data_IF_155029409652
#
_entry.id   IF_155029409652
#
_cell.length_a   1.000
_cell.length_b   1.000
_cell.length_c   1.000
_cell.angle_alpha   90.00
_cell.angle_beta   90.00
_cell.angle_gamma   90.00
#
_symmetry.space_group_name_H-M   'P 1'
#
loop_
_entity.id
_entity.type
_entity.pdbx_description
1 polymer ?
#
# COMPACT_ATOMS: atom_id res chain seq x y z
N UNK A 1 -32.20 -16.10 2.60
CA UNK A 1 -31.24 -16.28 2.18
C UNK A 1 -30.71 -14.79 1.77
N UNK A 2 -30.02 -14.23 2.42
CA UNK A 2 -29.74 -12.36 2.28
C UNK A 2 -29.18 -12.19 0.61
N UNK A 3 -29.91 -11.49 -0.22
CA UNK A 3 -29.31 -11.02 -1.38
C UNK A 3 -28.45 -10.09 -1.30
N UNK A 4 -27.75 -9.33 0.22
CA UNK A 4 -26.79 -8.28 0.50
C UNK A 4 -26.89 -8.20 1.86
N UNK A 5 -25.70 -8.68 2.56
CA UNK A 5 -25.42 -8.27 4.55
C UNK A 5 -23.90 -7.82 4.23
N UNK A 6 -24.02 -6.92 5.17
CA UNK A 6 -22.79 -6.27 5.39
C UNK A 6 -22.02 -5.36 4.46
N UNK A 7 -23.05 -4.38 3.50
CA UNK A 7 -22.66 -4.31 2.27
C UNK A 7 -21.69 -5.13 1.47
N UNK A 8 -22.17 -6.02 1.29
CA UNK A 8 -21.65 -7.17 0.19
C UNK A 8 -22.68 -7.84 -0.28
N UNK A 9 -22.86 -7.89 -1.83
CA UNK A 9 -24.13 -8.74 -2.55
C UNK A 9 -23.39 -10.10 -2.79
N UNK A 10 -24.00 -11.21 -1.78
CA UNK A 10 -24.03 -12.05 -1.48
C UNK A 10 -24.33 -12.82 -2.53
N UNK A 11 -25.39 -12.97 -3.04
CA UNK A 11 -25.70 -13.40 -4.64
C UNK A 11 -24.70 -13.78 -5.72
N UNK A 12 -24.92 -12.35 -5.86
CA UNK A 12 -23.34 -12.71 -6.98
C UNK A 12 -21.81 -13.16 -6.41
N UNK A 13 -21.28 -12.84 -5.54
CA UNK A 13 -20.46 -13.65 -5.05
C UNK A 13 -20.32 -14.72 -5.16
N UNK A 14 -21.95 -15.74 -4.60
CA UNK A 14 -21.73 -17.20 -4.39
C UNK A 14 -21.78 -17.49 -5.98
N UNK A 15 -22.81 -16.77 -6.89
CA UNK A 15 -22.13 -16.76 -8.50
C UNK A 15 -21.00 -17.10 -9.19
N UNK A 16 -20.24 -16.18 -8.76
CA UNK A 16 -18.99 -16.03 -8.74
C UNK A 16 -18.10 -17.56 -8.37
N UNK A 17 -18.35 -17.58 -7.25
CA UNK A 17 -17.88 -18.98 -6.49
C UNK A 17 -18.43 -20.24 -7.17
N UNK A 18 -19.26 -20.13 -7.51
CA UNK A 18 -19.66 -21.44 -8.84
C UNK A 18 -19.25 -21.10 -9.92
N UNK A 19 -18.83 -20.12 -10.68
CA UNK A 19 -18.86 -20.15 -11.84
C UNK A 19 -17.20 -20.40 -11.83
N UNK A 20 -15.92 -20.01 -10.69
CA UNK A 20 -15.19 -20.73 -10.59
C UNK A 20 -14.91 -21.81 -10.63
N UNK A 21 -15.49 -22.75 -9.63
CA UNK A 21 -15.52 -24.17 -9.08
C UNK A 21 -15.49 -25.06 -10.77
N UNK A 22 -16.71 -24.25 -12.06
CA UNK A 22 -16.88 -24.98 -12.74
C UNK A 22 -15.46 -24.90 -14.39
N UNK A 23 -14.67 -23.63 -13.96
CA UNK A 23 -13.59 -23.27 -14.51
C UNK A 23 -14.57 -22.48 -15.64
N UNK A 24 -15.35 -22.14 -15.54
CA UNK A 24 -16.61 -20.83 -16.41
C UNK A 24 -15.77 -19.44 -15.97
N UNK A 25 -14.65 -18.90 -15.22
CA UNK A 25 -14.19 -17.87 -15.02
C UNK A 25 -12.62 -17.94 -15.08
N UNK A 26 -11.94 -17.26 -15.41
CA UNK A 26 -10.72 -17.30 -15.15
C UNK A 26 -10.17 -16.60 -13.82
N UNK A 27 -9.22 -17.97 -13.34
CA UNK A 27 -8.79 -17.57 -11.70
C UNK A 27 -8.01 -16.73 -11.87
N UNK A 28 -6.95 -16.24 -12.52
CA UNK A 28 -6.51 -15.25 -12.21
C UNK A 28 -6.66 -13.67 -13.04
N UNK A 29 -6.98 -12.79 -11.90
CA UNK A 29 -7.66 -11.55 -12.55
C UNK A 29 -5.61 -11.18 -12.78
N UNK A 30 -5.54 -9.75 -13.74
CA UNK A 30 -4.58 -9.38 -13.92
C UNK A 30 -4.98 -7.57 -13.65
N UNK A 31 -4.21 -7.04 -12.52
CA UNK A 31 -4.35 -5.45 -12.63
C UNK A 31 -2.64 -4.90 -12.86
N UNK A 32 -2.79 -3.96 -14.01
CA UNK A 32 -1.74 -3.43 -14.76
C UNK A 32 -1.82 -1.88 -14.43
N UNK A 33 -0.87 -1.16 -14.01
CA UNK A 33 -1.03 0.29 -13.98
C UNK A 33 -0.07 0.68 -14.20
N UNK A 34 -0.12 2.12 -14.74
CA UNK A 34 1.14 2.85 -15.07
C UNK A 34 1.32 4.28 -14.07
N UNK A 35 2.86 4.29 -13.67
CA UNK A 35 2.63 5.59 -12.98
C UNK A 35 4.41 6.68 -13.16
N UNK A 36 3.86 7.76 -13.02
CA UNK A 36 4.88 8.89 -13.67
C UNK A 36 5.48 8.99 -12.07
N UNK A 37 6.68 9.55 -12.29
CA UNK A 37 7.72 10.05 -11.32
C UNK A 37 7.87 11.86 -11.74
N UNK A 38 7.48 12.85 -11.30
CA UNK A 38 7.14 14.23 -11.52
C UNK A 38 8.78 14.56 -10.86
N UNK A 39 9.64 14.88 -12.19
CA UNK A 39 10.95 15.34 -11.89
C UNK A 39 11.05 16.79 -11.66
N UNK A 40 9.85 17.48 -11.59
CA UNK A 40 9.87 19.16 -11.17
C UNK A 40 8.18 19.07 -10.34
N UNK A 41 8.73 20.17 -10.60
CA UNK A 41 6.63 20.96 -9.77
C UNK A 41 6.89 21.11 -8.26
N UNK A 42 5.63 21.01 -7.73
CA UNK A 42 5.15 20.75 -5.76
C UNK A 42 4.93 19.44 -5.42
N UNK A 43 4.58 18.40 -6.39
CA UNK A 43 4.38 16.99 -6.01
C UNK A 43 5.57 16.16 -6.77
N UNK A 44 5.77 14.81 -6.52
CA UNK A 44 6.33 13.75 -6.31
C UNK A 44 5.88 13.02 -7.73
N UNK A 45 4.64 12.98 -7.46
CA UNK A 45 3.82 11.52 -8.11
C UNK A 45 2.13 11.41 -8.22
N UNK A 46 1.61 11.26 -9.16
CA UNK A 46 0.65 11.34 -9.27
C UNK A 46 0.00 9.37 -10.20
N UNK A 47 -0.62 9.25 -10.07
CA UNK A 47 -1.85 8.14 -10.36
C UNK A 47 -2.95 8.88 -10.90
N UNK A 48 -3.33 7.97 -11.66
CA UNK A 48 -5.37 7.60 -12.39
C UNK A 48 -5.37 6.35 -11.69
N UNK A 49 -6.24 6.17 -10.87
CA UNK A 49 -7.51 5.10 -10.37
C UNK A 49 -8.78 4.55 -11.10
N UNK A 50 -8.58 3.26 -12.18
CA UNK A 50 -9.88 3.23 -12.44
C UNK A 50 -10.78 2.25 -12.31
N UNK A 51 -11.71 2.58 -12.38
CA UNK A 51 -12.94 1.42 -11.69
C UNK A 51 -14.29 1.59 -12.71
N UNK A 52 -15.39 0.58 -12.07
CA UNK A 52 -16.24 0.58 -12.95
C UNK A 52 -17.33 1.69 -13.53
N UNK A 53 -17.03 2.78 -12.06
CA UNK A 53 -18.51 3.59 -12.41
C UNK A 53 -17.52 5.35 -13.04
N UNK A 54 -16.07 5.00 -12.98
CA UNK A 54 -14.78 6.30 -12.93
C UNK A 54 -13.91 6.04 -12.98
N UNK A 55 -13.01 6.89 -12.33
CA UNK A 55 -11.49 7.23 -12.12
C UNK A 55 -11.33 8.09 -11.16
N UNK A 56 -9.91 7.87 -9.99
CA UNK A 56 -9.75 8.51 -9.26
C UNK A 56 -8.25 9.05 -9.25
N UNK A 57 -8.03 10.28 -8.90
CA UNK A 57 -6.74 11.18 -9.12
C UNK A 57 -6.06 11.09 -7.65
N UNK A 58 -5.07 9.85 -7.62
CA UNK A 58 -3.82 9.72 -6.65
C UNK A 58 -3.16 10.97 -6.39
N UNK A 59 -2.57 11.65 -5.33
CA UNK A 59 -1.28 12.69 -5.44
C UNK A 59 -0.51 11.81 -4.22
N UNK A 60 0.77 11.49 -4.42
CA UNK A 60 1.34 10.89 -3.60
C UNK A 60 2.80 11.80 -3.00
N UNK A 61 3.34 11.98 -1.97
CA UNK A 61 4.32 13.19 -1.83
C UNK A 61 5.18 12.71 -0.70
N UNK A 62 6.61 12.93 -0.68
CA UNK A 62 7.43 12.45 0.72
C UNK A 62 7.39 13.59 1.50
N UNK A 63 7.65 13.37 2.88
CA UNK A 63 7.54 14.84 3.63
C UNK A 63 8.90 15.61 3.61
N UNK A 64 9.07 16.63 4.15
CA UNK A 64 10.57 17.24 3.80
C UNK A 64 11.62 16.84 4.03
N UNK A 65 11.63 15.82 5.18
CA UNK A 65 12.75 14.92 5.70
C UNK A 65 13.72 14.04 4.91
N UNK A 66 12.37 13.60 3.90
CA UNK A 66 13.19 12.31 2.86
C UNK A 66 12.81 12.75 1.48
N UNK A 67 12.97 14.43 1.51
CA UNK A 67 13.35 14.85 0.19
C UNK A 67 12.30 15.27 -0.35
N UNK A 68 11.23 15.64 -0.02
CA UNK A 68 9.85 15.65 -0.85
C UNK A 68 9.33 16.99 0.02
N UNK A 69 7.83 17.12 -0.58
CA UNK A 69 7.43 18.38 -0.46
C UNK A 69 6.34 18.58 1.12
N UNK A 70 6.22 17.64 1.59
CA UNK A 70 5.01 17.19 2.86
C UNK A 70 3.53 17.43 2.23
N UNK A 71 3.20 17.74 0.57
CA UNK A 71 2.06 17.82 -0.03
C UNK A 71 0.88 17.05 0.17
N UNK A 72 0.99 15.74 0.49
CA UNK A 72 -0.01 14.58 -0.03
C UNK A 72 0.39 13.41 1.12
N UNK A 73 -0.37 12.56 1.21
CA UNK A 73 0.37 11.24 1.72
C UNK A 73 1.38 10.73 1.10
N UNK A 74 2.12 9.72 2.33
CA UNK A 74 3.40 8.90 1.69
C UNK A 74 3.22 8.10 0.74
N UNK A 75 4.35 7.37 0.30
CA UNK A 75 3.54 6.14 -0.52
C UNK A 75 3.36 4.81 0.73
N UNK A 76 4.03 4.74 1.97
CA UNK A 76 3.56 4.19 3.05
C UNK A 76 2.36 3.96 3.22
N UNK A 77 1.80 5.06 3.75
CA UNK A 77 0.70 5.35 3.80
C UNK A 77 -0.59 4.90 2.89
N UNK A 78 -0.27 5.28 1.65
CA UNK A 78 -1.11 4.66 0.54
C UNK A 78 -1.57 2.86 0.59
N UNK A 79 -0.01 2.18 1.28
CA UNK A 79 -0.14 0.90 0.76
C UNK A 79 -0.16 0.33 2.14
N UNK A 80 -0.18 1.38 3.22
CA UNK A 80 -1.23 0.47 4.41
C UNK A 80 -2.60 0.88 4.34
N UNK A 81 -3.10 1.50 3.95
CA UNK A 81 -4.12 2.36 3.31
C UNK A 81 -5.19 0.74 2.87
N UNK A 82 -4.50 0.12 1.74
CA UNK A 82 -4.60 -1.10 1.15
C UNK A 82 -4.43 -2.48 1.60
N UNK A 83 -3.57 -1.89 2.67
CA UNK A 83 -3.38 -3.58 3.87
C UNK A 83 -4.75 -3.34 4.90
N UNK A 84 -4.97 -2.42 5.85
CA UNK A 84 -6.29 -2.17 6.20
C UNK A 84 -7.35 -2.39 5.38
N UNK A 85 -7.64 -1.66 4.60
CA UNK A 85 -8.92 -1.62 3.27
C UNK A 85 -8.70 -3.69 2.78
N UNK A 86 -7.92 -4.33 2.43
CA UNK A 86 -8.16 -5.62 2.05
C UNK A 86 -8.73 -6.34 2.94
N UNK A 87 -7.90 -6.29 4.09
CA UNK A 87 -7.74 -7.33 5.48
C UNK A 87 -9.45 -7.41 5.86
N UNK A 88 -9.67 -5.76 6.31
CA UNK A 88 -11.35 -5.85 6.45
C UNK A 88 -12.34 -6.09 5.40
N UNK A 89 -12.22 -6.05 4.12
CA UNK A 89 -13.07 -6.34 3.05
C UNK A 89 -13.19 -7.93 3.06
N UNK A 90 -12.20 -8.82 3.12
CA UNK A 90 -11.96 -9.90 3.47
C UNK A 90 -12.61 -10.85 4.57
N UNK A 91 -12.68 -9.83 5.27
CA UNK A 91 -13.18 -10.20 6.94
C UNK A 91 -14.60 -10.25 6.49
N UNK A 92 -14.97 -8.77 6.36
CA UNK A 92 -16.58 -8.96 5.44
C UNK A 92 -17.47 -9.50 5.00
N UNK A 93 -16.53 -9.89 3.91
CA UNK A 93 -16.83 -11.01 2.59
C UNK A 93 -17.08 -12.55 3.16
N UNK A 94 -16.29 -13.02 4.52
CA UNK A 94 -15.95 -14.09 5.19
C UNK A 94 -17.28 -13.69 5.90
N UNK A 95 -18.03 -13.31 7.12
CA UNK A 95 -19.10 -12.79 7.86
C UNK A 95 -20.91 -13.27 6.52
N UNK A 96 -20.54 -12.50 5.34
CA UNK A 96 -21.13 -12.29 4.73
C UNK A 96 -22.16 -13.83 4.27
N UNK A 97 -20.68 -14.30 3.35
CA UNK A 97 -21.05 -15.68 3.12
C UNK A 97 -21.64 -16.66 4.17
N UNK A 98 -20.74 -16.24 5.55
CA UNK A 98 -21.41 -16.83 6.65
C UNK A 98 -22.99 -17.14 7.07
N UNK A 99 -23.66 -15.65 6.87
CA UNK A 99 -24.78 -14.87 7.41
C UNK A 99 -24.80 -14.30 8.62
N UNK A 100 -23.65 -14.03 9.25
CA UNK A 100 -22.99 -13.29 10.37
C UNK A 100 -23.12 -11.79 9.99
N UNK A 101 -24.39 -10.86 10.50
CA UNK A 101 -24.30 -9.41 10.19
C UNK A 101 -23.41 -8.73 11.69
N UNK A 102 -22.98 -7.85 10.92
CA UNK A 102 -21.81 -7.01 11.50
C UNK A 102 -22.64 -5.44 11.67
N UNK A 103 -22.67 -4.96 12.90
CA UNK A 103 -23.19 -3.62 13.16
C UNK A 103 -22.16 -2.47 13.11
N UNK A 104 -20.48 -2.97 13.07
CA UNK A 104 -19.38 -1.88 13.41
C UNK A 104 -18.18 -2.61 12.82
N UNK A 105 -17.38 -2.31 12.02
CA UNK A 105 -16.21 -3.42 11.61
C UNK A 105 -15.10 -1.60 11.50
N UNK A 106 -14.11 -1.96 12.21
CA UNK A 106 -13.02 -1.02 12.81
C UNK A 106 -11.44 -1.88 12.53
N UNK A 107 -10.67 -1.10 11.75
CA UNK A 107 -9.23 -1.73 11.70
C UNK A 107 -8.34 -0.91 12.19
N UNK A 108 -7.32 -1.12 12.77
CA UNK A 108 -5.78 -0.35 12.75
C UNK A 108 -4.64 -1.29 12.22
N UNK A 109 -4.03 -0.50 11.53
CA UNK A 109 -2.61 -1.34 10.72
C UNK A 109 -2.01 -0.70 10.96
N UNK A 110 -0.42 -1.02 11.46
CA UNK A 110 0.71 -0.10 11.59
C UNK A 110 1.48 -0.80 11.34
N UNK A 111 2.58 -0.01 10.78
CA UNK A 111 3.66 -0.35 10.01
C UNK A 111 4.87 0.39 10.36
N UNK A 112 5.98 -0.33 10.89
CA UNK A 112 7.27 0.67 12.28
C UNK A 112 8.18 0.53 10.96
N UNK A 113 8.62 1.08 10.49
CA UNK A 113 9.64 1.61 9.76
C UNK A 113 10.94 2.23 9.97
N UNK A 114 11.89 1.33 9.33
CA UNK A 114 13.55 1.53 10.39
C UNK A 114 13.64 3.02 8.81
N UNK A 115 13.61 4.39 9.29
CA UNK A 115 14.05 4.93 8.43
C UNK A 115 16.03 5.47 8.09
N UNK A 116 16.57 4.57 9.07
CA UNK A 116 17.97 4.31 9.33
C UNK A 116 18.58 3.52 7.67
N UNK A 117 17.78 2.81 7.30
CA UNK A 117 17.94 2.12 5.81
C UNK A 117 17.49 2.36 4.80
N UNK A 118 16.42 3.12 5.01
CA UNK A 118 15.50 3.62 3.71
C UNK A 118 16.35 5.07 3.61
N UNK A 119 16.58 5.63 4.30
CA UNK A 119 17.94 6.57 3.83
C UNK A 119 19.09 6.43 3.62
N UNK A 120 19.93 5.55 3.95
CA UNK A 120 20.84 4.96 3.81
C UNK A 120 22.24 5.22 4.81
N UNK A 121 21.79 5.48 5.70
CA UNK A 121 21.84 5.50 7.50
C UNK A 121 22.90 4.26 7.90
N UNK A 122 22.30 3.33 7.81
CA UNK A 122 22.44 1.66 8.07
C UNK A 122 22.09 0.85 6.91
N UNK A 123 22.60 0.39 6.25
CA UNK A 123 22.06 -0.22 5.62
C UNK A 123 21.92 -2.17 6.15
N UNK A 124 22.51 -2.79 7.20
CA UNK A 124 22.07 -3.56 8.06
C UNK A 124 21.06 -3.82 8.50
N UNK A 125 20.09 -3.13 8.76
CA UNK A 125 18.98 -3.02 9.40
C UNK A 125 17.72 -3.01 8.92
N UNK A 126 17.04 -4.30 8.39
CA UNK A 126 15.92 -4.11 7.99
C UNK A 126 14.84 -2.89 7.55
N UNK A 127 14.42 -2.73 6.91
CA UNK A 127 13.63 -1.40 6.32
C UNK A 127 12.15 -1.53 6.74
N UNK A 128 11.41 -2.93 7.80
CA UNK A 128 10.41 -2.64 8.38
C UNK A 128 11.06 -3.56 9.58
N UNK A 129 10.41 -2.89 11.07
CA UNK A 129 10.83 -3.18 12.42
C UNK A 129 9.68 -4.59 12.86
N UNK A 130 8.12 -3.81 12.50
CA UNK A 130 7.09 -4.47 12.95
C UNK A 130 5.55 -4.17 11.59
N UNK A 131 4.90 -5.27 11.80
CA UNK A 131 3.38 -5.08 11.41
C UNK A 131 2.75 -5.24 12.05
N UNK A 132 1.58 -4.59 12.60
CA UNK A 132 0.53 -5.11 13.29
C UNK A 132 -0.91 -4.49 12.51
N UNK A 133 -1.78 -6.02 12.78
CA UNK A 133 -3.17 -5.25 12.25
C UNK A 133 -4.53 -5.57 13.94
N UNK A 134 -4.77 -4.86 14.60
CA UNK A 134 -6.32 -4.73 15.30
C UNK A 134 -7.19 -4.66 14.57
N UNK A 135 -7.97 -5.76 14.84
CA UNK A 135 -9.55 -5.43 14.21
C UNK A 135 -10.77 -5.47 15.28
N UNK A 136 -11.44 -4.77 15.26
CA UNK A 136 -12.53 -4.24 16.09
C UNK A 136 -14.05 -4.60 15.39
N UNK A 137 -14.79 -5.74 16.02
CA UNK A 137 -15.94 -6.12 15.45
C UNK A 137 -17.27 -5.96 16.29
N UNK A 138 -17.89 -5.42 16.26
CA UNK A 138 -19.13 -5.76 16.55
C UNK A 138 -20.33 -6.06 16.23
N UNK A 139 -21.07 -7.48 16.69
CA UNK A 139 -21.94 -7.64 16.11
C UNK A 139 -23.06 -8.50 17.49
N UNK A 140 -24.39 -8.73 17.09
CA UNK A 140 -25.46 -9.50 17.83
C UNK A 140 -24.83 -11.09 18.14
N UNK A 141 -24.27 -11.58 16.62
CA UNK A 141 -23.66 -12.86 16.87
C UNK A 141 -23.18 -13.31 18.10
N UNK A 142 -23.73 -14.59 18.74
CA UNK A 142 -23.91 -14.91 19.81
C UNK A 142 -22.83 -15.74 19.94
N UNK A 143 -22.01 -16.14 19.14
CA UNK A 143 -20.43 -17.14 18.78
C UNK A 143 -19.13 -16.09 18.96
N UNK A 144 -18.82 -15.28 19.91
CA UNK A 144 -17.18 -15.03 19.66
C UNK A 144 -15.95 -15.96 19.15
N UNK A 145 -16.08 -17.50 19.26
CA UNK A 145 -15.61 -18.85 18.38
C UNK A 145 -15.46 -18.59 17.21
N UNK A 146 -16.99 -18.56 16.50
CA UNK A 146 -17.00 -18.42 14.84
C UNK A 146 -16.62 -17.07 14.66
N UNK A 147 -16.44 -15.92 15.22
CA UNK A 147 -15.99 -14.36 14.72
C UNK A 147 -14.37 -14.35 14.45
N UNK A 148 -13.47 -15.79 15.60
CA UNK A 148 -12.59 -16.21 15.58
C UNK A 148 -11.67 -16.99 14.22
N UNK A 149 -12.87 -18.05 14.59
CA UNK A 149 -12.62 -18.47 13.22
C UNK A 149 -13.13 -18.27 11.60
N UNK A 150 -13.43 -17.12 11.88
CA UNK A 150 -13.56 -16.13 10.36
C UNK A 150 -12.30 -15.56 10.75
N UNK A 151 -11.81 -15.03 11.62
CA UNK A 151 -10.60 -14.08 11.14
C UNK A 151 -9.48 -15.07 11.21
N UNK A 152 -9.39 -16.06 11.52
CA UNK A 152 -8.22 -16.99 11.25
C UNK A 152 -8.08 -17.54 9.89
N UNK A 153 -9.27 -17.57 9.29
CA UNK A 153 -9.93 -17.92 7.71
C UNK A 153 -9.27 -16.47 6.75
N UNK A 154 -9.71 -15.36 7.58
CA UNK A 154 -9.33 -13.82 6.76
C UNK A 154 -7.67 -14.05 6.96
N UNK A 155 -7.06 -14.22 8.33
CA UNK A 155 -5.40 -14.04 7.79
C UNK A 155 -4.74 -15.29 6.92
N UNK A 156 -5.69 -16.50 6.88
CA UNK A 156 -5.37 -17.13 5.45
C UNK A 156 -5.48 -17.18 3.83
N UNK A 157 -6.41 -16.26 3.87
CA UNK A 157 -7.12 -16.29 2.42
C UNK A 157 -6.91 -14.49 1.92
N UNK A 158 -6.31 -13.45 3.20
CA UNK A 158 -6.25 -12.37 2.49
C UNK A 158 -5.07 -12.51 1.83
N UNK A 159 -5.48 -11.21 0.21
CA UNK A 159 -4.11 -11.21 -0.24
C UNK A 159 -2.80 -10.31 0.26
N UNK A 160 -3.14 -9.57 1.37
CA UNK A 160 -2.35 -8.34 1.91
C UNK A 160 -1.61 -9.38 2.80
N UNK A 161 -2.17 -10.35 3.72
CA UNK A 161 -1.73 -11.02 4.78
C UNK A 161 -0.74 -12.35 3.61
N UNK A 162 -1.17 -12.67 2.40
CA UNK A 162 -0.18 -13.58 1.59
C UNK A 162 1.24 -13.38 1.35
N UNK A 163 0.66 -11.82 0.89
CA UNK A 163 1.88 -11.25 0.51
C UNK A 163 2.94 -11.19 1.34
N UNK A 164 2.66 -10.50 2.71
CA UNK A 164 3.57 -10.25 3.54
C UNK A 164 4.46 -11.20 4.30
N UNK A 165 3.14 -12.53 4.33
CA UNK A 165 3.51 -13.90 4.95
C UNK A 165 4.30 -14.88 4.10
N UNK A 166 4.64 -14.40 2.74
CA UNK A 166 5.18 -15.28 1.84
C UNK A 166 6.27 -14.66 1.13
N UNK A 167 7.33 -15.07 0.57
CA UNK A 167 7.87 -14.77 -0.26
C UNK A 167 7.78 -14.39 -1.52
N UNK A 168 7.16 -13.62 -2.22
CA UNK A 168 6.78 -13.41 -3.63
C UNK A 168 7.47 -13.54 -5.00
N UNK A 169 7.15 -14.10 -5.82
CA UNK A 169 7.96 -13.61 -6.59
C UNK A 169 7.71 -12.66 -7.60
N UNK A 170 8.98 -11.58 -7.71
CA UNK A 170 9.19 -10.07 -7.94
C UNK A 170 9.92 -10.25 -9.37
N UNK A 171 9.56 -9.82 -10.48
CA UNK A 171 10.01 -9.73 -11.90
C UNK A 171 10.38 -7.94 -11.75
N UNK A 172 11.91 -7.87 -11.77
CA UNK A 172 11.80 -6.39 -12.42
C UNK A 172 12.98 -6.23 -13.56
N UNK A 173 12.25 -4.58 -14.60
CA UNK A 173 13.17 -4.58 -15.93
C UNK A 173 13.25 -3.00 -15.57
N UNK A 174 14.01 -2.23 -16.30
CA UNK A 174 14.75 -1.19 -16.39
C UNK A 174 14.78 -1.39 -18.44
N UNK A 175 14.26 0.02 -18.87
CA UNK A 175 14.26 0.27 -19.95
C UNK A 175 14.73 1.76 -20.16
N UNK A 176 15.86 2.27 -20.73
CA UNK A 176 16.55 3.58 -20.86
C UNK A 176 16.05 4.18 -22.35
N UNK A 177 15.56 5.49 -22.27
CA UNK A 177 15.67 6.13 -23.50
C UNK A 177 16.75 7.65 -23.54
N UNK A 178 17.60 7.16 -24.12
CA UNK A 178 18.91 8.20 -23.84
C UNK A 178 18.51 9.08 -24.49
N UNK A 179 18.47 10.44 -23.50
CA UNK A 179 18.33 11.94 -23.80
C UNK A 179 19.72 12.54 -23.34
N UNK A 180 19.80 13.70 -24.36
CA UNK A 180 21.13 14.65 -23.54
C UNK A 180 20.67 15.34 -22.64
N UNK A 181 21.20 15.15 -21.40
CA UNK A 181 20.48 15.82 -19.85
C UNK A 181 20.77 17.29 -19.81
N UNK A 182 19.83 17.93 -19.71
CA UNK A 182 20.01 19.38 -19.39
C UNK A 182 20.31 19.28 -18.13
N UNK A 183 21.75 19.23 -17.98
CA UNK A 183 21.93 19.74 -16.55
C UNK A 183 21.47 21.04 -16.24
N UNK A 184 20.84 20.71 -14.81
CA UNK A 184 20.52 22.30 -14.49
C UNK A 184 21.75 22.33 -13.73
N UNK A 185 22.48 23.52 -13.68
CA UNK A 185 23.57 23.80 -12.97
C UNK A 185 22.96 24.53 -11.45
N UNK A 186 23.56 23.95 -10.56
CA UNK A 186 23.28 24.55 -9.16
C UNK A 186 22.10 24.40 -8.33
N UNK A 187 20.95 23.55 -8.84
CA UNK A 187 19.62 23.35 -7.99
C UNK A 187 20.16 22.44 -6.71
N UNK A 188 20.03 23.06 -5.34
CA UNK A 188 19.78 21.88 -4.19
C UNK A 188 18.92 21.03 -4.13
N UNK A 189 17.94 20.78 -5.34
CA UNK A 189 16.61 19.57 -5.55
C UNK A 189 17.13 19.10 -7.16
N UNK A 190 17.56 18.31 -6.68
CA UNK A 190 18.07 17.46 -8.26
C UNK A 190 16.44 16.14 -8.28
N UNK A 191 16.28 15.71 -9.63
CA UNK A 191 14.68 14.77 -9.80
C UNK A 191 14.01 15.26 -8.89
N UNK A 192 13.45 16.25 -8.43
CA UNK A 192 12.52 16.91 -7.15
C UNK A 192 12.69 16.34 -6.06
N UNK A 193 13.87 16.08 -5.55
CA UNK A 193 14.60 15.66 -4.08
C UNK A 193 15.37 16.58 -3.52
N UNK A 194 15.33 17.19 -2.27
CA UNK A 194 16.15 17.89 -1.84
C UNK A 194 17.26 17.21 -0.59
N UNK A 195 17.89 17.53 -1.83
CA UNK A 195 19.35 16.35 -1.47
C UNK A 195 20.10 17.44 -0.20
N UNK A 196 19.75 18.36 0.51
CA UNK A 196 20.32 19.29 1.69
C UNK A 196 19.58 18.49 3.11
N UNK A 197 18.29 18.51 2.40
CA UNK A 197 17.23 18.12 3.41
C UNK A 197 17.29 16.49 4.42
N UNK A 198 17.85 15.73 2.96
CA UNK A 198 18.16 14.32 3.15
C UNK A 198 19.70 14.05 3.60
N UNK A 199 20.72 14.90 3.17
CA UNK A 199 21.89 14.91 4.32
C UNK A 199 21.74 15.06 5.80
N UNK A 200 20.80 16.56 5.86
CA UNK A 200 20.63 16.79 7.20
C UNK A 200 19.58 15.76 8.22
N UNK A 201 18.71 14.95 7.30
CA UNK A 201 18.27 13.45 7.97
C UNK A 201 19.17 12.65 7.87
N UNK A 202 20.07 12.22 6.95
CA UNK A 202 21.22 11.17 8.02
C UNK A 202 22.02 11.24 8.60
N UNK A 203 22.33 13.16 9.21
CA UNK A 203 23.01 13.33 10.09
C UNK A 203 22.54 13.16 11.42
N UNK A 204 21.56 13.44 11.55
CA UNK A 204 20.36 13.41 12.45
C UNK A 204 20.23 11.83 12.66
N UNK A 205 20.11 10.99 11.67
CA UNK A 205 19.59 9.84 12.53
C UNK A 205 20.88 9.07 12.71
N UNK A 206 22.33 9.54 12.15
CA UNK A 206 23.36 9.00 12.51
C UNK A 206 23.81 9.25 14.44
N UNK A 207 23.08 10.45 14.56
CA UNK A 207 23.39 11.12 15.91
C UNK A 207 22.39 10.56 17.37
N UNK A 208 21.17 10.02 16.32
CA UNK A 208 19.75 9.67 17.19
C UNK A 208 19.14 8.47 16.40
N UNK A 209 19.98 7.24 16.68
CA UNK A 209 19.29 6.15 15.61
C UNK A 209 17.94 5.67 16.69
N UNK A 210 17.89 6.22 17.70
CA UNK A 210 16.45 5.68 17.85
C UNK A 210 15.29 6.46 17.43
N UNK A 211 15.60 7.51 16.72
CA UNK A 211 14.15 8.25 15.93
C UNK A 211 14.26 7.66 14.86
N UNK A 212 15.05 6.95 13.77
CA UNK A 212 14.51 6.26 12.67
C UNK A 212 13.45 5.49 12.52
N UNK A 213 13.28 5.33 13.91
CA UNK A 213 11.57 4.22 13.97
C UNK A 213 10.99 5.02 13.58
N UNK A 214 10.37 4.99 13.03
CA UNK A 214 8.85 5.89 12.72
C UNK A 214 7.34 5.22 11.89
N UNK A 215 6.71 5.14 13.13
CA UNK A 215 5.23 4.38 12.71
C UNK A 215 4.51 5.10 11.58
N UNK A 216 3.72 4.07 10.55
CA UNK A 216 2.99 4.89 9.38
C UNK A 216 1.52 3.76 10.68
N UNK A 217 0.36 4.36 10.72
CA UNK A 217 -0.98 3.95 11.22
C UNK A 217 -1.95 4.34 10.20
N UNK A 218 -2.63 3.35 9.74
CA UNK A 218 -3.73 3.89 9.66
C UNK A 218 -5.16 3.17 10.33
N UNK A 219 -5.45 4.00 10.32
CA UNK A 219 -7.58 3.79 10.90
C UNK A 219 -8.52 3.60 10.06
N UNK A 220 -9.51 2.51 9.56
CA UNK A 220 -10.00 2.49 9.22
C UNK A 220 -11.33 2.15 9.57
N UNK A 221 -12.27 2.55 8.81
CA UNK A 221 -13.55 1.86 9.15
C UNK A 221 -14.64 1.27 7.93
N UNK A 222 -15.43 0.09 8.01
CA UNK A 222 -16.17 -0.30 7.02
C UNK A 222 -17.65 0.27 7.02
N UNK A 223 -17.74 0.88 5.87
CA UNK A 223 -19.49 1.65 5.91
C UNK A 223 -20.71 0.32 4.99
N UNK A 224 -21.25 0.61 6.51
CA UNK A 224 -22.77 -0.32 6.19
C UNK A 224 -24.17 0.04 5.46
N UNK A 225 -24.05 1.42 5.19
CA UNK A 225 -24.94 2.18 4.51
C UNK A 225 -24.50 2.03 3.01
N UNK A 226 -25.14 1.32 2.40
CA UNK A 226 -25.70 1.01 0.94
C UNK A 226 -25.71 1.79 0.02
N UNK A 227 -26.29 3.42 0.88
CA UNK A 227 -26.24 4.44 -0.37
C UNK A 227 -25.14 4.96 -0.38
N UNK A 228 -24.10 4.92 0.68
CA UNK A 228 -22.71 6.01 0.36
C UNK A 228 -21.94 5.70 -0.83
N UNK A 229 -22.08 4.67 -1.28
CA UNK A 229 -21.03 4.00 -2.47
C UNK A 229 -19.91 3.14 -1.76
N UNK A 230 -18.96 3.59 -1.52
CA UNK A 230 -17.67 2.27 -1.25
C UNK A 230 -17.96 1.72 0.14
N UNK A 231 -17.35 0.77 0.23
CA UNK A 231 -17.38 0.14 1.19
C UNK A 231 -16.41 -0.19 2.76
N UNK A 232 -15.22 0.78 2.26
CA UNK A 232 -14.14 1.49 3.20
C UNK A 232 -13.58 2.55 3.05
N UNK A 233 -13.73 3.48 4.50
CA UNK A 233 -12.91 4.33 4.54
C UNK A 233 -12.04 4.57 5.34
N UNK A 234 -11.06 5.45 5.70
CA UNK A 234 -10.32 6.19 5.96
C UNK A 234 -9.53 7.65 6.01
N UNK A 235 -8.94 8.14 6.87
CA UNK A 235 -8.47 9.34 7.27
C UNK A 235 -6.99 9.53 7.56
N UNK A 236 -5.65 9.63 6.12
CA UNK A 236 -4.74 10.09 6.27
C UNK A 236 -4.22 11.57 6.80
N UNK A 237 -3.59 11.59 7.59
CA UNK A 237 -2.91 12.93 8.06
C UNK A 237 -1.64 12.70 7.33
N UNK A 238 -1.26 14.33 6.92
CA UNK A 238 -0.08 14.25 6.02
C UNK A 238 0.24 15.96 6.07
N UNK A 239 1.19 16.62 6.16
CA UNK A 239 1.72 17.66 6.35
C UNK A 239 1.18 19.07 6.53
N UNK A 240 1.61 20.08 7.40
CA UNK A 240 0.85 20.55 8.30
C UNK A 240 -0.65 20.39 8.74
N UNK A 241 -0.93 19.23 8.83
CA UNK A 241 -2.56 19.00 9.92
C UNK A 241 -3.30 18.28 8.76
N UNK A 242 -3.00 18.80 7.33
CA UNK A 242 -4.26 18.38 6.62
C UNK A 242 -4.34 16.74 6.48
N UNK A 243 -5.28 16.46 5.93
CA UNK A 243 -5.90 15.25 5.97
C UNK A 243 -6.35 14.86 4.49
N UNK A 244 -6.56 13.78 3.89
CA UNK A 244 -7.13 12.94 2.91
C UNK A 244 -8.22 11.84 3.27
N UNK A 245 -9.56 11.93 2.98
CA UNK A 245 -10.17 11.08 3.24
C UNK A 245 -10.33 10.23 1.76
N UNK A 246 -9.42 8.77 1.80
CA UNK A 246 -9.61 7.71 1.19
C UNK A 246 -10.88 6.80 1.06
N UNK A 247 -11.56 5.99 -0.24
CA UNK A 247 -12.64 5.58 -0.31
C UNK A 247 -11.93 4.01 -1.04
N UNK A 248 -12.52 2.80 -0.54
CA UNK A 248 -12.62 1.87 -1.62
C UNK A 248 -13.63 1.05 -2.06
N UNK A 249 -13.84 0.50 -2.78
CA UNK A 249 -14.85 -0.63 -2.41
C UNK A 249 -14.07 -1.90 -3.34
N UNK A 250 -15.22 -3.13 -3.26
CA UNK A 250 -14.45 -4.39 -3.94
C UNK A 250 -15.41 -4.42 -5.50
N UNK A 251 -15.21 -5.42 -6.29
CA UNK A 251 -15.49 -5.42 -7.45
C UNK A 251 -16.65 -5.98 -7.48
N UNK A 252 -17.62 -6.04 -8.33
CA UNK A 252 -18.65 -6.30 -8.26
C UNK A 252 -18.98 -7.79 -8.15
N UNK A 253 -17.49 -8.37 -8.79
CA UNK A 253 -17.56 -10.11 -8.84
C UNK A 253 -17.34 -10.66 -7.17
N UNK A 254 -16.20 -10.05 -6.64
CA UNK A 254 -16.16 -10.33 -5.13
C UNK A 254 -17.57 -9.11 -4.09
N UNK A 255 -19.03 -9.08 -4.43
CA UNK A 255 -19.74 -8.65 -4.20
C UNK A 255 -19.68 -6.64 -3.51
N UNK A 256 -19.18 -6.21 -3.96
CA UNK A 256 -18.71 -4.94 -3.64
C UNK A 256 -19.48 -4.13 -5.26
N UNK A 257 -19.76 -2.74 -5.29
CA UNK A 257 -20.33 -2.33 -6.67
C UNK A 257 -19.35 -1.36 -7.44
N UNK A 258 -17.91 -1.42 -7.24
CA UNK A 258 -17.15 -0.91 -8.00
C UNK A 258 -17.34 0.73 -8.39
N UNK A 259 -17.65 1.50 -7.45
CA UNK A 259 -18.30 2.64 -6.50
C UNK A 259 -16.47 3.89 -6.41
N UNK A 260 -15.43 3.18 -6.02
CA UNK A 260 -14.18 3.47 -5.60
C UNK A 260 -13.18 2.77 -6.24
N UNK A 261 -11.96 2.83 -6.05
CA UNK A 261 -10.73 2.17 -6.70
C UNK A 261 -10.57 0.75 -5.38
N UNK A 262 -10.20 -0.27 -6.34
CA UNK A 262 -10.04 -1.94 -5.56
C UNK A 262 -8.81 -1.86 -4.75
N UNK A 263 -8.74 -2.28 -3.48
CA UNK A 263 -7.47 -2.20 -2.47
C UNK A 263 -6.35 -2.14 -3.39
N UNK A 264 -6.27 -3.27 -4.04
CA UNK A 264 -5.04 -3.59 -4.77
C UNK A 264 -4.37 -2.45 -5.89
N UNK A 265 -5.58 -1.73 -6.25
CA UNK A 265 -4.85 -0.44 -6.63
C UNK A 265 -4.16 0.23 -5.93
N UNK A 266 -4.61 0.67 -4.99
CA UNK A 266 -3.90 1.52 -3.90
C UNK A 266 -2.71 0.67 -3.21
N UNK A 267 -2.53 -0.43 -2.97
CA UNK A 267 -1.25 -1.35 -3.02
C UNK A 267 -0.13 -0.94 -4.41
N UNK A 268 -0.47 -1.40 -5.65
CA UNK A 268 0.20 -1.09 -6.55
C UNK A 268 0.82 0.97 -6.92
N UNK A 269 -0.47 1.93 -6.55
CA UNK A 269 0.08 2.81 -6.81
C UNK A 269 1.11 3.17 -5.02
N UNK A 270 0.96 3.02 -4.15
CA UNK A 270 1.78 3.28 -3.19
C UNK A 270 3.29 2.19 -3.19
N UNK A 271 3.34 1.29 -3.55
CA UNK A 271 5.40 0.29 -3.91
C UNK A 271 4.83 1.10 -5.12
N UNK A 272 4.59 1.40 -6.08
CA UNK A 272 4.89 2.06 -7.05
C UNK A 272 5.69 3.22 -6.81
N UNK A 273 4.82 4.24 -6.63
CA UNK A 273 5.40 5.07 -5.67
C UNK A 273 6.75 5.31 -4.90
N UNK A 274 6.58 3.76 -4.05
CA UNK A 274 7.72 3.92 -3.17
C UNK A 274 8.99 3.67 -4.33
N UNK A 275 9.22 2.63 -4.81
CA UNK A 275 10.02 2.50 -5.80
C UNK A 275 10.79 3.63 -6.39
N UNK A 276 9.28 4.25 -7.25
CA UNK A 276 10.20 5.54 -7.48
C UNK A 276 10.81 6.53 -7.13
N UNK A 277 10.11 6.77 -5.83
CA UNK A 277 10.88 7.53 -4.59
C UNK A 277 12.67 7.01 -4.38
N UNK A 278 12.61 5.87 -4.30
CA UNK A 278 13.64 5.40 -4.02
C UNK A 278 14.56 5.42 -5.37
N UNK A 279 14.03 5.32 -6.26
CA UNK A 279 15.04 5.18 -7.52
C UNK A 279 15.79 6.93 -8.12
N UNK A 280 14.36 7.88 -7.85
CA UNK A 280 14.86 9.35 -8.05
C UNK A 280 15.76 9.74 -7.20
N UNK A 281 15.56 9.30 -5.68
CA UNK A 281 16.41 9.11 -4.34
C UNK A 281 17.92 9.09 -4.47
N UNK A 282 17.90 8.18 -4.98
CA UNK A 282 19.54 7.20 -5.32
C UNK A 282 20.60 7.79 -6.25
N UNK A 283 19.40 7.80 -7.49
CA UNK A 283 20.01 8.93 -8.92
C UNK A 283 20.25 10.67 -8.13
N UNK A 284 19.58 11.05 -7.70
CA UNK A 284 19.97 12.13 -7.02
C UNK A 284 21.19 12.38 -5.99
N UNK A 285 21.25 11.56 -5.24
CA UNK A 285 22.77 11.47 -4.43
C UNK A 285 23.69 11.25 -5.13
N UNK A 286 23.82 10.33 -6.44
CA UNK A 286 24.52 10.42 -6.97
C UNK A 286 24.77 11.35 -8.14
N UNK A 287 24.14 12.50 -8.38
CA UNK A 287 23.92 13.73 -9.29
C UNK A 287 24.13 13.19 -10.76
N UNK A 288 22.45 12.54 -10.62
CA UNK A 288 22.34 11.63 -12.10
C UNK A 288 21.04 12.62 -11.99
N UNK A 289 20.96 13.41 -13.01
CA UNK A 289 19.45 13.99 -13.57
C UNK A 289 18.81 12.84 -14.30
N UNK A 290 17.13 12.92 -13.90
CA UNK A 290 16.59 11.98 -14.98
C UNK A 290 15.44 13.18 -15.55
N UNK A 291 15.44 12.72 -16.95
CA UNK A 291 14.59 13.56 -17.81
C UNK A 291 12.70 12.93 -17.90
N UNK A 292 13.43 11.59 -17.40
CA UNK A 292 11.34 11.04 -17.30
C UNK A 292 11.90 9.66 -16.29
N UNK A 293 11.20 9.22 -15.54
CA UNK A 293 10.63 8.34 -14.59
C UNK A 293 9.40 7.81 -14.63
N UNK A 294 9.29 6.93 -14.83
CA UNK A 294 8.06 6.03 -14.72
C UNK A 294 8.40 4.80 -14.72
N UNK A 295 6.80 4.32 -14.10
CA UNK A 295 7.13 2.22 -13.53
C UNK A 295 5.75 2.02 -14.31
N UNK A 296 5.37 0.74 -14.87
CA UNK A 296 4.45 -0.05 -14.97
C UNK A 296 4.68 -1.62 -14.33
N UNK A 297 3.67 -1.24 -13.38
CA UNK A 297 3.66 -2.33 -12.41
C UNK A 297 2.21 -3.18 -12.91
N UNK A 298 2.37 -4.39 -12.47
CA UNK A 298 1.22 -5.83 -12.51
C UNK A 298 1.31 -6.76 -11.32
N UNK A 299 0.17 -7.23 -11.27
CA UNK A 299 -0.12 -7.78 -10.23
C UNK A 299 -1.34 -8.96 -10.49
N UNK A 300 -0.50 -10.04 -10.46
CA UNK A 300 -1.21 -11.43 -11.02
C UNK A 300 -2.37 -11.87 -9.58
N UNK A 301 -3.73 -11.81 -9.25
CA UNK A 301 -4.11 -12.22 -8.28
C UNK A 301 -5.08 -13.57 -8.60
N UNK A 302 -4.42 -14.75 -7.89
CA UNK A 302 -5.68 -15.91 -8.16
C UNK A 302 -6.65 -15.99 -7.20
N UNK A 303 -8.08 -15.40 -7.66
CA UNK A 303 -9.24 -15.49 -6.92
C UNK A 303 -9.74 -16.75 -6.08
N UNK A 304 -9.63 -17.93 -7.26
CA UNK A 304 -9.39 -19.28 -6.93
C UNK A 304 -8.67 -19.88 -5.45
N UNK A 305 -7.36 -19.34 -5.39
CA UNK A 305 -6.93 -19.72 -3.70
C UNK A 305 -7.25 -18.84 -3.56
N UNK A 306 -7.68 -17.66 -3.24
CA UNK A 306 -8.27 -16.17 -2.21
C UNK A 306 -9.34 -17.56 -1.57
N UNK A 307 -10.20 -17.87 -2.83
CA UNK A 307 -11.94 -18.23 -1.68
C UNK A 307 -11.12 -20.34 -1.38
N UNK A 308 -10.31 -20.19 -0.86
CA UNK A 308 -9.66 -21.91 -0.98
C UNK A 308 -10.48 -22.96 -1.58
N UNK A 309 -10.78 -22.61 -3.10
CA UNK A 309 -11.05 -23.55 -4.47
C UNK A 309 -9.73 -24.72 -4.56
N UNK A 310 -8.32 -23.70 -4.03
CA UNK A 310 -7.01 -24.63 -4.66
C UNK A 310 -6.15 -24.31 -3.88
N UNK A 311 -5.10 -24.66 -3.73
CA UNK A 311 -4.05 -25.02 -3.00
C UNK A 311 -2.93 -23.96 -3.62
N UNK A 312 -2.90 -23.22 -4.80
CA UNK A 312 -1.77 -22.50 -6.02
C UNK A 312 -1.66 -21.08 -4.86
N UNK A 313 -0.63 -20.33 -5.33
CA UNK A 313 -0.71 -19.17 -4.81
C UNK A 313 -1.68 -18.16 -5.12
N UNK A 314 -1.52 -17.44 -3.90
CA UNK A 314 -2.91 -16.24 -3.71
C UNK A 314 -2.13 -15.09 -5.02
N UNK A 315 -1.32 -14.94 -4.68
CA UNK A 315 -0.68 -13.90 -5.63
C UNK A 315 0.67 -14.92 -6.15
N UNK A 316 0.46 -15.08 -7.62
CA UNK A 316 1.44 -16.17 -7.77
C UNK A 316 2.89 -15.05 -8.64
N UNK A 317 2.48 -13.76 -8.97
CA UNK A 317 3.85 -12.59 -9.27
C UNK A 317 3.16 -11.53 -9.73
N UNK A 318 4.29 -10.29 -8.63
CA UNK A 318 4.06 -9.01 -9.02
C UNK A 318 5.46 -8.68 -10.00
N UNK A 319 5.43 -8.10 -10.85
CA UNK A 319 5.91 -7.20 -11.87
C UNK A 319 6.09 -5.96 -12.09
N UNK A 320 7.59 -5.36 -12.16
CA UNK A 320 7.55 -3.80 -12.37
C UNK A 320 8.37 -3.84 -13.35
N UNK A 321 8.10 -2.41 -14.38
CA UNK A 321 9.09 -2.20 -15.42
C UNK A 321 9.33 -1.02 -15.38
N UNK A 322 10.20 -0.40 -15.38
CA UNK A 322 11.06 1.03 -14.93
C UNK A 322 11.34 1.56 -16.76
N UNK A 323 10.65 2.75 -16.68
CA UNK A 323 11.19 3.43 -17.90
C UNK A 323 11.72 4.57 -17.68
N UNK A 324 13.70 4.92 -18.11
CA UNK A 324 13.90 6.00 -17.67
C UNK A 324 15.06 6.68 -18.43
N UNK A 325 14.65 8.14 -18.33
CA UNK A 325 15.21 9.01 -19.83
C UNK A 325 16.05 9.59 -18.95
N UNK A 326 17.43 9.26 -19.03
CA UNK A 326 18.55 9.89 -18.13
C UNK A 326 19.91 9.54 -19.31
N UNK A 327 21.19 10.43 -19.16
CA UNK A 327 22.75 10.50 -20.18
C UNK A 327 23.77 9.34 -19.75
N UNK A 328 22.36 8.78 -18.65
CA UNK A 328 23.62 7.32 -17.91
C UNK A 328 23.29 6.13 -18.97
N UNK A 329 24.31 5.61 -18.94
CA UNK A 329 24.20 3.84 -19.98
C UNK A 329 23.16 3.15 -19.06
N UNK A 330 22.98 2.09 -19.80
CA UNK A 330 21.90 0.86 -19.11
C UNK A 330 22.89 0.38 -17.49
N UNK A 331 24.01 -0.16 -17.34
CA UNK A 331 24.86 -0.60 -16.08
C UNK A 331 24.19 0.27 -15.29
N UNK A 332 24.00 1.98 -15.03
CA UNK A 332 24.07 2.80 -14.15
C UNK A 332 23.12 2.59 -13.57
N UNK A 333 21.66 2.44 -14.64
CA UNK A 333 20.02 2.49 -14.62
C UNK A 333 19.99 0.78 -13.70
N UNK A 334 20.85 -0.19 -13.98
CA UNK A 334 20.37 -1.19 -13.27
C UNK A 334 20.89 -1.03 -12.10
N UNK A 335 22.09 -0.97 -11.48
CA UNK A 335 22.53 -0.57 -10.31
C UNK A 335 21.48 0.26 -9.54
N UNK A 336 21.01 1.41 -10.16
CA UNK A 336 20.22 2.08 -9.29
C UNK A 336 18.66 1.24 -9.03
N UNK A 337 18.65 0.46 -9.87
CA UNK A 337 17.09 -0.13 -10.12
C UNK A 337 17.07 -1.28 -8.97
N UNK A 338 18.70 -1.77 -8.78
CA UNK A 338 18.65 -2.91 -7.39
C UNK A 338 18.70 -2.12 -6.10
N UNK A 339 19.35 -0.64 -6.33
CA UNK A 339 19.29 -0.14 -5.44
C UNK A 339 18.03 0.55 -4.54
N UNK A 340 16.87 0.51 -5.45
CA UNK A 340 15.68 0.97 -4.95
C UNK A 340 15.04 -0.06 -4.70
N UNK A 341 15.45 -1.21 -5.51
CA UNK A 341 14.15 -2.37 -4.82
C UNK A 341 15.01 -2.98 -3.21
N UNK A 342 16.05 -2.59 -3.13
CA UNK A 342 16.73 -3.03 -1.90
C UNK A 342 16.57 -2.30 -0.72
N UNK A 343 16.16 -1.05 -1.36
CA UNK A 343 16.07 -0.09 0.19
C UNK A 343 14.17 0.26 0.59
N UNK A 344 13.36 -0.37 -0.60
CA UNK A 344 12.26 -0.41 -0.76
C UNK A 344 11.44 -0.78 0.47
N UNK A 345 10.94 -0.43 1.59
CA UNK A 345 9.78 -0.91 2.68
C UNK A 345 9.19 -2.15 2.58
N UNK A 346 8.37 -1.84 1.04
CA UNK A 346 7.48 -2.86 0.72
C UNK A 346 7.89 -3.48 0.20
N UNK A 347 9.21 -3.77 -1.09
CA UNK A 347 9.85 -4.95 -1.43
C UNK A 347 10.20 -5.83 -0.59
N UNK A 348 10.73 -5.15 0.57
CA UNK A 348 11.32 -5.57 1.58
C UNK A 348 10.39 -6.92 2.00
N UNK A 349 9.15 -6.54 2.35
CA UNK A 349 7.78 -7.01 2.79
C UNK A 349 7.31 -8.47 1.73
N UNK A 350 7.58 -8.22 0.25
CA UNK A 350 7.25 -8.69 -0.53
C UNK A 350 8.30 -10.13 -0.83
N UNK A 351 9.72 -9.38 -0.53
CA UNK A 351 10.23 -10.81 -0.79
C UNK A 351 10.94 -11.88 0.23
N UNK A 352 10.62 -11.36 2.06
CA UNK A 352 10.90 -12.20 2.68
C UNK A 352 9.45 -12.30 3.30
N UNK A 353 9.71 -13.11 4.33
CA UNK A 353 8.66 -14.02 5.09
C UNK A 353 8.42 -12.90 6.60
N UNK A 354 7.66 -12.46 6.41
CA UNK A 354 7.54 -11.34 7.86
C UNK A 354 6.27 -11.63 8.49
N UNK A 355 6.41 -11.62 9.83
CA UNK A 355 5.49 -12.15 10.73
C UNK A 355 4.92 -10.81 11.10
N UNK A 356 3.30 -11.33 10.69
CA UNK A 356 2.00 -10.19 10.88
C UNK A 356 1.66 -10.41 12.51
N UNK A 357 1.84 -9.67 13.17
CA UNK A 357 0.77 -9.28 14.75
C UNK A 357 -0.23 -9.05 15.02
N UNK A 358 -1.13 -9.94 14.70
CA UNK A 358 -2.78 -9.86 14.44
C UNK A 358 -3.62 -10.02 16.12
N UNK A 359 -4.39 -9.10 16.15
CA UNK A 359 -5.75 -9.25 17.34
C UNK A 359 -7.12 -8.68 16.96
N UNK A 360 -8.11 -9.27 17.28
CA UNK A 360 -8.88 -9.37 17.51
C UNK A 360 -9.96 -9.15 18.54
N UNK A 361 -10.82 -7.74 18.31
CA UNK A 361 -11.46 -6.96 19.32
C UNK A 361 -13.33 -7.65 18.93
N UNK A 362 -13.36 -8.50 19.70
CA UNK A 362 -14.98 -8.60 19.63
C UNK A 362 -15.79 -7.99 20.41
N UNK A 363 -17.11 -6.90 20.34
CA UNK A 363 -17.66 -5.92 21.02
C UNK A 363 -16.52 -5.00 21.55
N UNK A 364 -15.86 -4.52 21.48
CA UNK A 364 -14.78 -3.79 22.09
C UNK A 364 -14.21 -3.06 20.93
N UNK A 365 -13.96 -1.48 21.19
CA UNK A 365 -12.98 -0.66 20.35
C UNK A 365 -11.90 -0.83 21.02
N UNK A 366 -10.62 -0.69 19.87
CA UNK A 366 -10.02 -0.34 20.60
C UNK A 366 -9.42 1.13 20.87
N UNK A 367 -8.20 1.27 21.98
CA UNK A 367 -8.41 2.65 23.02
C UNK A 367 -7.65 3.59 21.51
N UNK A 368 -8.80 4.73 21.54
CA UNK A 368 -7.92 5.82 20.86
C UNK A 368 -6.84 6.17 21.64
N UNK A 369 -6.00 5.78 21.06
CA UNK A 369 -4.20 6.61 21.55
C UNK A 369 -3.73 7.39 20.83
N UNK A 370 -4.77 8.57 19.98
CA UNK A 370 -4.08 9.40 19.42
C UNK A 370 -5.19 10.25 19.28
N UNK A 371 -4.96 11.25 20.19
CA UNK A 371 -5.40 12.62 19.99
C UNK A 371 -4.46 13.28 18.68
N UNK A 372 -4.91 13.74 17.84
CA UNK A 372 -4.69 14.61 16.80
C UNK A 372 -3.44 15.84 17.25
N UNK A 373 -2.89 15.57 18.80
CA UNK A 373 -2.39 16.44 19.57
C UNK A 373 -1.16 16.12 20.37
N UNK A 374 -0.11 16.03 19.72
CA UNK A 374 1.29 16.92 20.14
C UNK A 374 2.49 17.14 18.86
N UNK A 375 2.03 18.04 18.01
CA UNK A 375 2.68 18.06 16.78
C UNK A 375 3.89 18.07 17.19
N UNK A 376 5.13 18.20 18.18
CA UNK A 376 6.30 18.73 18.27
C UNK A 376 7.16 17.05 17.84
N UNK A 377 6.66 15.53 18.36
CA UNK A 377 7.07 14.31 17.93
C UNK A 377 6.80 14.44 16.45
N UNK A 378 6.03 14.72 15.51
CA UNK A 378 5.65 14.79 14.22
C UNK A 378 6.37 15.78 13.41
N UNK A 379 6.75 16.94 13.98
CA UNK A 379 7.04 18.45 13.59
C UNK A 379 8.55 18.08 12.77
N UNK A 380 9.36 17.26 13.46
CA UNK A 380 10.81 16.63 12.75
C UNK A 380 10.71 16.32 11.79
N UNK A 381 9.73 14.73 11.00
CA UNK A 381 9.23 14.21 10.47
C UNK A 381 7.71 14.07 9.49
N UNK A 382 7.25 15.00 9.75
CA UNK A 382 5.74 15.17 9.04
C UNK A 382 6.00 16.78 8.50
#
# INVERSE_FOLDING_TARGET
MFSTLNHIHVNELKNTFEKLKKNERSSIKKVNLSFDWLTKGKKQFNATLFYEEGSQNLFVDNPKVTGGNGKAPTPLDICNFSFAAMFTSTFATFCSLKGIPLKKLKIRSTLEIEFAKVTGVDMSKPPINSFSIILSVFSDHNSKEELQEIFELTKKRSPIMFMAQNSIPVTTKASIQMKPSKKESNSKKINNIDIEEILKTREYFKKNPSDSIIPCIIEGEWIFDKNEGPQFSAQIGYGNGKNLKLFTDSRVFLGGESTSPFPIQYFLAGISCCLLTHYAYASSLRGIQLDHLSIESQIDENITAEFGLNKKSIIPEISFHFEVGTDQGIDVVKEITEDCILRCPITYLLLNNFNVDTELLVNQSFAHTFEFGNSEKKCFLM
#
